data_IF_051290671792
#
_entry.id   IF_051290671792
#
_cell.length_a   1.000
_cell.length_b   1.000
_cell.length_c   1.000
_cell.angle_alpha   90.00
_cell.angle_beta   90.00
_cell.angle_gamma   90.00
#
_symmetry.space_group_name_H-M   'P 1'
#
loop_
_entity.id
_entity.type
_entity.pdbx_description
1 polymer ?
#
# COMPACT_ATOMS: atom_id res chain seq x y z
N UNK A 1 6.99 -1.24 27.86
CA UNK A 1 7.76 -0.64 27.06
C UNK A 1 7.46 0.05 25.89
N UNK A 2 7.64 0.87 25.67
CA UNK A 2 7.16 1.26 24.32
C UNK A 2 7.99 1.16 23.38
N UNK A 3 7.64 0.07 22.05
CA UNK A 3 8.68 0.16 20.82
C UNK A 3 8.59 1.44 19.99
N UNK A 4 10.24 1.46 19.72
CA UNK A 4 10.40 2.43 19.00
C UNK A 4 10.55 2.18 17.83
N UNK A 5 9.47 3.19 17.10
CA UNK A 5 9.04 2.71 15.56
C UNK A 5 10.26 3.40 14.64
N UNK A 6 10.50 2.48 13.38
CA UNK A 6 11.65 2.81 12.78
C UNK A 6 11.64 4.36 12.06
N UNK A 7 12.63 5.06 12.02
CA UNK A 7 13.21 6.48 11.18
C UNK A 7 11.92 6.08 9.92
N UNK A 8 12.52 5.52 9.24
CA UNK A 8 11.71 5.04 7.57
C UNK A 8 10.36 5.66 7.57
N UNK A 9 10.34 6.00 6.00
CA UNK A 9 8.97 6.34 5.40
C UNK A 9 8.78 5.64 4.59
N UNK A 10 7.47 5.14 4.65
CA UNK A 10 7.12 3.65 4.14
C UNK A 10 5.78 3.64 3.30
N UNK A 11 5.80 3.26 2.00
CA UNK A 11 4.81 3.35 1.28
C UNK A 11 3.87 2.17 1.22
N UNK A 12 2.65 2.12 1.10
CA UNK A 12 1.54 1.24 1.37
C UNK A 12 0.71 1.43 -0.09
N UNK A 13 0.96 1.25 -1.49
CA UNK A 13 0.55 1.56 -2.75
C UNK A 13 0.00 0.34 -3.28
N UNK A 14 -1.21 0.68 -3.78
CA UNK A 14 -2.85 -0.14 -4.19
C UNK A 14 -3.42 0.90 -5.04
N UNK A 15 -4.17 -0.29 -5.76
CA UNK A 15 -5.69 0.16 -6.57
C UNK A 15 -6.29 1.36 -5.51
N UNK A 16 -6.76 0.00 -4.35
CA UNK A 16 -8.01 1.19 -3.57
C UNK A 16 -9.33 0.96 -3.67
N UNK A 17 -9.39 -0.56 -4.78
CA UNK A 17 -10.81 0.04 -5.38
C UNK A 17 -11.98 -0.92 -5.12
N UNK A 18 -12.64 -0.72 -4.09
CA UNK A 18 -12.06 0.01 -2.68
C UNK A 18 -11.43 -0.43 -1.55
N UNK A 19 -11.17 -0.01 -0.48
CA UNK A 19 -10.45 -0.37 0.75
C UNK A 19 -10.78 -1.51 1.35
N UNK A 20 -10.16 -1.94 1.48
CA UNK A 20 -10.85 -3.22 2.30
C UNK A 20 -10.70 -3.46 3.50
N UNK A 21 -10.59 -4.44 4.58
CA UNK A 21 -9.89 -4.67 5.58
C UNK A 21 -8.52 -5.03 5.70
N UNK A 22 -8.85 -5.74 4.40
CA UNK A 22 -7.14 -6.58 4.20
C UNK A 22 -6.15 -5.04 4.13
N UNK A 23 -6.70 -4.27 3.13
CA UNK A 23 -5.75 -2.61 2.94
C UNK A 23 -5.74 -2.34 4.64
N UNK A 24 -6.35 -2.25 5.15
CA UNK A 24 -6.41 -1.49 6.67
C UNK A 24 -5.63 -2.32 7.66
N UNK A 25 -5.63 -3.78 7.58
CA UNK A 25 -4.86 -4.23 8.42
C UNK A 25 -3.59 -3.79 7.88
N UNK A 26 -3.15 -4.24 6.12
CA UNK A 26 -1.31 -3.37 6.07
C UNK A 26 -1.56 -2.23 6.48
N UNK A 27 -1.68 -0.96 6.53
CA UNK A 27 -1.62 0.44 6.75
C UNK A 27 -1.67 0.66 8.62
N UNK A 28 -2.26 -0.19 8.86
CA UNK A 28 -2.47 -0.24 10.44
C UNK A 28 -1.01 -0.75 10.93
N UNK A 29 -0.24 -2.13 10.46
CA UNK A 29 0.37 -2.38 10.81
C UNK A 29 1.89 -1.67 10.80
N UNK A 30 1.49 -0.82 9.58
CA UNK A 30 2.89 -0.16 9.10
C UNK A 30 3.03 1.31 9.70
N UNK A 31 1.50 1.53 10.09
CA UNK A 31 1.45 2.96 11.27
C UNK A 31 2.49 2.48 12.35
N UNK A 32 2.06 1.32 12.72
CA UNK A 32 2.96 0.90 14.11
C UNK A 32 4.23 0.54 14.28
N UNK A 33 4.79 -0.10 12.89
CA UNK A 33 6.78 0.10 12.37
C UNK A 33 7.07 1.24 12.04
N UNK A 34 6.58 2.60 11.56
CA UNK A 34 7.38 3.34 10.76
C UNK A 34 6.36 4.72 11.06
N UNK A 35 7.78 5.57 11.14
CA UNK A 35 7.45 6.95 11.74
C UNK A 35 6.53 7.74 11.20
N UNK A 36 6.44 7.63 9.21
CA UNK A 36 5.23 7.91 8.31
C UNK A 36 5.08 7.03 7.61
N UNK A 37 3.87 6.78 7.01
CA UNK A 37 3.20 6.31 5.82
C UNK A 37 2.58 6.97 4.91
N UNK A 38 2.78 6.49 3.76
CA UNK A 38 2.42 7.21 2.50
C UNK A 38 1.14 5.84 2.03
N UNK A 39 -0.13 5.90 2.23
CA UNK A 39 -0.89 4.86 1.68
C UNK A 39 -1.67 5.72 -0.01
N UNK A 40 -0.94 5.01 -0.63
CA UNK A 40 -1.21 5.71 -1.94
C UNK A 40 -1.76 5.11 -3.27
N UNK A 41 -3.05 5.35 -4.00
CA UNK A 41 -3.08 4.56 -5.28
C UNK A 41 -3.10 5.28 -6.20
N UNK A 42 -1.83 4.28 -7.02
CA UNK A 42 -1.68 4.64 -8.26
C UNK A 42 -2.35 4.24 -9.29
N UNK A 43 -2.45 5.21 -9.80
CA UNK A 43 -3.27 4.83 -10.88
C UNK A 43 -2.88 3.98 -12.37
N UNK A 44 -3.68 3.45 -12.49
CA UNK A 44 -3.44 2.81 -14.04
C UNK A 44 -4.47 2.59 -14.96
N UNK A 45 -3.96 3.79 -15.81
CA UNK A 45 -5.09 3.68 -16.87
C UNK A 45 -5.53 2.56 -17.72
N UNK A 46 -4.97 1.45 -17.75
CA UNK A 46 -5.33 0.40 -18.53
C UNK A 46 -6.30 -0.17 -17.35
N UNK A 47 -6.51 -0.21 -16.22
CA UNK A 47 -6.97 -0.67 -15.35
C UNK A 47 -8.85 -0.19 -14.82
N UNK A 48 -9.64 -0.92 -15.87
CA UNK A 48 -10.94 -0.76 -15.31
C UNK A 48 -11.05 -0.22 -13.56
N UNK A 49 -11.80 0.18 -13.42
CA UNK A 49 -11.63 0.31 -12.03
C UNK A 49 -12.91 0.79 -11.61
N UNK A 50 -13.83 -0.05 -10.51
CA UNK A 50 -15.28 0.55 -10.06
C UNK A 50 -15.65 1.43 -9.56
N UNK A 51 -15.08 2.02 -8.83
CA UNK A 51 -15.14 3.42 -8.10
C UNK A 51 -14.04 4.51 -8.89
N UNK A 52 -14.53 5.79 -9.25
CA UNK A 52 -13.44 7.06 -9.64
C UNK A 52 -12.70 6.84 -8.56
N UNK A 53 -11.34 7.81 -9.32
CA UNK A 53 -10.38 7.96 -8.54
C UNK A 53 -10.68 8.80 -6.96
N UNK A 54 -11.83 10.07 -6.97
CA UNK A 54 -12.43 10.64 -5.79
C UNK A 54 -12.70 9.95 -5.03
N UNK A 55 -13.58 9.17 -5.57
CA UNK A 55 -14.13 8.11 -4.49
C UNK A 55 -13.41 7.38 -3.79
N UNK A 56 -12.31 6.60 -4.44
CA UNK A 56 -11.26 5.58 -3.83
C UNK A 56 -10.70 6.67 -2.59
N UNK A 57 -9.72 7.81 -2.86
CA UNK A 57 -9.24 8.30 -2.36
C UNK A 57 -10.57 8.90 -0.94
N UNK A 58 -11.26 9.08 -1.45
CA UNK A 58 -12.21 10.08 -0.49
C UNK A 58 -12.37 8.62 0.70
N UNK A 59 -12.39 7.64 0.29
CA UNK A 59 -12.70 5.78 0.94
C UNK A 59 -11.17 5.62 2.16
N UNK A 60 -10.46 6.07 1.37
CA UNK A 60 -9.06 6.04 1.89
C UNK A 60 -8.38 6.96 2.48
N UNK A 61 -8.83 8.16 2.42
CA UNK A 61 -9.25 9.47 3.30
C UNK A 61 -9.67 8.95 4.81
N UNK A 62 -10.38 8.23 4.62
CA UNK A 62 -11.73 8.19 5.79
C UNK A 62 -10.89 6.88 6.78
N UNK A 63 -10.19 5.31 6.08
CA UNK A 63 -9.41 5.17 6.74
C UNK A 63 -8.26 5.46 7.54
N UNK A 64 -7.53 6.52 6.89
CA UNK A 64 -6.10 7.02 6.97
C UNK A 64 -6.39 8.16 8.53
N UNK A 65 -7.41 8.59 8.55
CA UNK A 65 -7.70 9.41 9.82
C UNK A 65 -7.79 8.76 10.96
N UNK A 66 -7.38 7.64 10.97
CA UNK A 66 -7.21 6.62 12.40
C UNK A 66 -5.89 6.61 12.98
N UNK A 67 -5.42 6.63 11.96
CA UNK A 67 -3.98 7.02 11.89
C UNK A 67 -3.04 7.91 11.92
N UNK A 68 -2.67 8.62 12.85
CA UNK A 68 -1.89 10.40 12.90
C UNK A 68 -0.73 10.24 11.96
N UNK A 69 -0.01 9.59 11.61
CA UNK A 69 1.16 9.32 10.51
C UNK A 69 0.83 8.58 9.52
N UNK A 70 -0.22 8.27 8.97
CA UNK A 70 -0.64 8.39 7.82
C UNK A 70 -1.52 9.20 7.07
N UNK A 71 -0.48 9.14 6.07
CA UNK A 71 -1.29 10.45 4.74
C UNK A 71 -1.82 9.28 3.58
N UNK A 72 -3.12 9.25 3.30
CA UNK A 72 -3.67 8.85 1.80
C UNK A 72 -3.40 10.22 0.94
N UNK A 73 -3.10 9.52 -0.42
CA UNK A 73 -2.81 10.07 -1.81
C UNK A 73 -3.21 9.61 -3.03
N UNK A 74 -2.74 10.24 -4.04
CA UNK A 74 -2.91 9.55 -5.12
C UNK A 74 -1.94 9.73 -6.37
N UNK A 75 -1.57 9.11 -7.17
CA UNK A 75 -0.11 9.60 -8.31
C UNK A 75 -0.11 8.71 -9.50
N UNK A 76 -0.07 9.56 -10.75
CA UNK A 76 -0.23 8.55 -11.97
C UNK A 76 0.82 7.92 -12.35
N UNK A 77 2.43 8.41 -11.53
CA UNK A 77 3.20 7.88 -12.15
C UNK A 77 3.89 6.67 -11.85
N UNK A 78 5.35 6.50 -11.54
CA UNK A 78 5.91 5.35 -11.37
C UNK A 78 6.07 5.28 -10.11
N UNK A 79 5.73 3.69 -9.25
CA UNK A 79 6.11 4.16 -7.67
C UNK A 79 7.39 4.31 -7.03
N UNK A 80 8.77 4.28 -7.98
CA UNK A 80 9.44 4.45 -7.39
C UNK A 80 9.68 6.19 -7.68
N UNK A 81 9.30 6.42 -8.43
CA UNK A 81 9.54 8.21 -8.55
C UNK A 81 8.87 8.87 -7.51
N UNK A 82 7.84 8.47 -7.28
CA UNK A 82 6.64 8.87 -5.67
C UNK A 82 7.82 8.30 -4.56
N UNK A 83 8.04 7.49 -4.52
CA UNK A 83 8.86 6.93 -2.94
C UNK A 83 10.17 8.37 -2.84
N UNK A 84 10.82 8.36 -4.48
CA UNK A 84 11.79 9.11 -4.25
C UNK A 84 11.86 11.03 -3.93
N UNK A 85 10.40 11.34 -3.90
CA UNK A 85 10.06 12.42 -4.01
C UNK A 85 9.39 12.73 -2.60
N UNK A 86 9.08 11.76 -2.01
CA UNK A 86 8.50 11.73 -0.32
C UNK A 86 9.73 11.25 0.51
N UNK A 87 10.80 10.66 -0.02
CA UNK A 87 11.95 9.89 0.91
C UNK A 87 11.72 8.66 1.21
N UNK A 88 10.52 8.23 1.06
CA UNK A 88 10.28 6.88 1.51
C UNK A 88 11.43 5.57 1.07
N UNK A 89 11.77 4.83 1.84
CA UNK A 89 12.68 3.63 1.91
C UNK A 89 12.06 2.44 1.70
N UNK A 90 11.09 2.39 1.71
CA UNK A 90 10.09 0.68 1.88
C UNK A 90 9.01 1.08 1.65
N UNK A 91 8.60 -0.04 0.83
CA UNK A 91 7.09 -0.11 0.28
C UNK A 91 6.54 -1.79 0.84
N UNK A 92 5.07 -1.68 1.50
CA UNK A 92 4.42 -2.63 2.31
C UNK A 92 3.58 -3.16 1.61
N UNK A 93 3.57 -4.41 0.90
CA UNK A 93 2.69 -4.79 -0.02
C UNK A 93 1.77 -6.70 0.69
N UNK A 94 0.46 -7.10 0.52
CA UNK A 94 0.70 -8.21 0.94
C UNK A 94 0.33 -9.10 0.36
N UNK A 95 0.51 -10.34 0.51
CA UNK A 95 0.25 -11.39 -0.67
C UNK A 95 -0.74 -12.51 0.03
N UNK A 96 -1.44 -13.31 -0.65
CA UNK A 96 -2.38 -14.26 -0.05
C UNK A 96 -2.39 -15.39 -0.98
N UNK A 97 -1.38 -15.91 -2.27
CA UNK A 97 -1.30 -17.04 -2.63
C UNK A 97 0.17 -16.76 -3.48
N UNK A 98 1.19 -18.32 -3.92
CA UNK A 98 2.25 -17.96 -4.28
C UNK A 98 2.01 -17.24 -5.69
N UNK A 99 0.95 -17.23 -6.20
CA UNK A 99 1.35 -16.41 -7.63
C UNK A 99 1.06 -14.90 -7.37
N UNK A 100 0.45 -13.89 -6.23
CA UNK A 100 0.58 -12.70 -5.92
C UNK A 100 1.93 -12.60 -5.38
N UNK A 101 2.90 -13.73 -4.71
CA UNK A 101 4.09 -12.96 -3.71
C UNK A 101 5.05 -13.35 -4.83
N UNK A 102 5.24 -14.35 -6.11
CA UNK A 102 5.57 -14.19 -6.95
C UNK A 102 5.56 -12.82 -8.09
N UNK A 103 4.79 -12.52 -8.48
CA UNK A 103 4.17 -10.92 -8.97
C UNK A 103 5.22 -9.95 -8.06
N UNK A 104 4.53 -9.96 -6.63
CA UNK A 104 5.37 -8.75 -5.93
C UNK A 104 6.73 -9.50 -5.74
N UNK A 105 7.22 -10.29 -5.82
CA UNK A 105 8.71 -10.23 -6.30
C UNK A 105 9.13 -9.58 -7.56
N UNK A 106 8.80 -9.81 -8.57
CA UNK A 106 9.12 -8.97 -9.36
C UNK A 106 9.13 -7.69 -9.34
N UNK A 107 8.28 -7.14 -9.30
CA UNK A 107 7.56 -6.16 -8.69
C UNK A 107 8.70 -4.85 -7.62
N UNK A 108 8.87 -5.72 -6.72
CA UNK A 108 10.23 -5.44 -6.04
C UNK A 108 11.63 -4.95 -6.76
N UNK A 109 11.90 -6.27 -7.46
CA UNK A 109 12.89 -6.11 -7.67
C UNK A 109 12.97 -5.12 -9.26
N UNK A 110 12.15 -4.69 -9.89
CA UNK A 110 11.88 -3.68 -10.44
C UNK A 110 12.22 -2.37 -10.01
N UNK A 111 11.68 -2.03 -8.80
CA UNK A 111 11.29 -0.86 -7.79
C UNK A 111 13.46 -0.76 -7.43
N UNK A 112 13.19 -1.67 -7.30
CA UNK A 112 15.05 -1.75 -6.64
C UNK A 112 15.73 -1.18 -7.77
N UNK A 113 15.67 -1.65 -9.12
CA UNK A 113 17.11 -1.61 -9.77
C UNK A 113 16.57 -0.27 -10.30
N UNK A 114 15.46 0.54 -10.24
CA UNK A 114 15.58 2.21 -10.32
C UNK A 114 15.53 2.97 -9.62
N UNK A 115 15.47 2.36 -8.24
CA UNK A 115 15.67 3.30 -7.23
C UNK A 115 16.50 2.35 -5.68
N UNK A 116 17.67 2.31 -5.78
CA UNK A 116 18.84 1.69 -5.46
C UNK A 116 18.27 2.25 -3.47
N UNK A 117 18.22 1.07 -2.97
CA UNK A 117 18.28 1.45 -1.25
C UNK A 117 16.27 1.15 -0.89
N UNK A 118 15.76 1.30 -2.05
CA UNK A 118 14.29 1.18 -1.64
C UNK A 118 14.05 -0.75 -1.64
N UNK A 119 13.12 -0.70 -0.38
CA UNK A 119 12.82 -2.12 -0.67
C UNK A 119 11.01 -2.51 -0.51
N UNK A 120 10.77 -3.63 -0.84
CA UNK A 120 9.73 -4.20 -0.74
C UNK A 120 9.64 -4.91 0.79
N UNK A 121 8.26 -5.26 1.06
CA UNK A 121 8.60 -5.57 2.55
C UNK A 121 6.52 -6.44 2.28
N UNK A 122 7.23 -7.89 2.01
CA UNK A 122 6.04 -8.39 1.37
C UNK A 122 5.38 -9.28 2.79
N UNK A 123 4.22 -8.75 2.93
CA UNK A 123 3.11 -9.48 4.28
C UNK A 123 2.64 -10.34 3.83
N UNK A 124 2.01 -11.60 4.78
CA UNK A 124 1.29 -12.59 4.60
C UNK A 124 0.15 -12.34 4.94
N UNK A 125 -1.59 -11.75 3.96
CA UNK A 125 -2.53 -11.34 4.84
C UNK A 125 -3.24 -12.77 5.30
N UNK A 126 -3.62 -12.59 6.67
CA UNK A 126 -4.23 -13.58 7.78
C UNK A 126 -5.43 -14.29 6.12
N UNK A 127 -5.75 -14.95 6.65
CA UNK A 127 -6.69 -16.19 5.70
C UNK A 127 -8.06 -15.62 6.15
N UNK A 128 -8.46 -15.51 7.78
CA UNK A 128 -9.96 -14.26 7.51
C UNK A 128 -10.05 -13.35 7.02
N UNK A 129 -9.00 -12.57 6.46
CA UNK A 129 -9.26 -11.19 5.53
C UNK A 129 -9.57 -11.72 4.41
N UNK A 130 -9.32 -12.79 3.94
CA UNK A 130 -9.17 -13.31 1.86
C UNK A 130 -10.62 -12.87 1.24
N UNK A 131 -11.44 -13.33 2.37
CA UNK A 131 -12.73 -13.34 1.89
C UNK A 131 -12.66 -11.94 1.84
N UNK A 132 -12.37 -10.72 2.06
CA UNK A 132 -12.82 -9.48 2.02
C UNK A 132 -12.17 -8.46 1.41
N UNK A 133 -11.57 -8.96 0.22
CA UNK A 133 -11.06 -8.69 -0.82
C UNK A 133 -12.10 -7.75 -1.50
N UNK A 134 -11.02 -6.69 -2.46
CA UNK A 134 -12.07 -5.56 -3.15
C UNK A 134 -12.73 -6.21 -4.59
N UNK A 135 -12.13 -7.37 -4.69
CA UNK A 135 -13.57 -8.75 -5.63
C UNK A 135 -14.82 -8.73 -4.86
N UNK A 136 -14.22 -9.33 -3.58
CA UNK A 136 -15.83 -9.28 -2.81
C UNK A 136 -16.46 -8.48 -2.61
N UNK A 137 -15.84 -7.04 -2.42
CA UNK A 137 -16.63 -6.35 -2.16
C UNK A 137 -17.15 -5.80 -3.10
N UNK A 138 -16.97 -5.82 -4.72
CA UNK A 138 -17.67 -5.37 -5.29
C UNK A 138 -18.84 -5.83 -6.16
N UNK A 139 -18.92 -7.25 -5.52
CA UNK A 139 -20.34 -8.10 -6.31
C UNK A 139 -21.60 -7.08 -5.52
#
# INVERSE_FOLDING_TARGET
>A
MEQKKRTEIALVPGSYDPVTKGHEYLIAKAAEEYEKVYAVIFVNSEKQCRFSLEKRLEMLEAVCKKYPNVTADADTGMQYAYARRVGATVAVRGWRSEEDLKYEQKMAKFNAENLPGYRMELWHCPPELEEISSTAVRR
#
